data_IF_781839087951
#
_entry.id   IF_781839087951
#
_cell.length_a   1.000
_cell.length_b   1.000
_cell.length_c   1.000
_cell.angle_alpha   90.00
_cell.angle_beta   90.00
_cell.angle_gamma   90.00
#
_symmetry.space_group_name_H-M   'P 1'
#
loop_
_entity.id
_entity.type
_entity.pdbx_description
1 polymer ?
#
# COMPACT_ATOMS: atom_id res chain seq x y z
N UNK A 1 36.16 -7.05 16.87
CA UNK A 1 35.25 -6.44 16.33
C UNK A 1 33.96 -6.41 15.29
N UNK A 2 32.83 -6.81 16.19
CA UNK A 2 31.54 -7.10 15.34
C UNK A 2 31.41 -6.05 14.31
N UNK A 3 30.97 -6.87 13.10
CA UNK A 3 30.58 -6.52 11.91
C UNK A 3 29.12 -6.34 11.91
N UNK A 4 28.55 -4.96 12.14
CA UNK A 4 27.41 -4.91 12.23
C UNK A 4 26.80 -5.40 11.06
N UNK A 5 26.00 -6.09 10.71
CA UNK A 5 25.60 -6.86 9.39
C UNK A 5 24.32 -5.58 8.94
N UNK A 6 24.82 -5.05 8.06
CA UNK A 6 23.75 -3.69 7.15
C UNK A 6 23.34 -4.83 6.46
N UNK A 7 22.74 -5.34 6.55
CA UNK A 7 21.36 -5.75 5.78
C UNK A 7 20.74 -4.35 5.40
N UNK A 8 20.14 -3.57 4.00
CA UNK A 8 19.74 -2.55 3.82
C UNK A 8 18.44 -1.94 4.16
N UNK A 9 17.54 -3.28 4.32
CA UNK A 9 16.20 -3.52 4.77
C UNK A 9 15.88 -4.52 5.73
N UNK A 10 15.32 -4.99 6.57
CA UNK A 10 14.78 -6.59 7.33
C UNK A 10 14.07 -6.92 6.29
N UNK A 11 14.31 -8.28 5.86
CA UNK A 11 13.58 -8.77 4.83
C UNK A 11 11.89 -8.27 4.52
N UNK A 12 11.62 -8.35 6.46
CA UNK A 12 10.09 -8.41 6.31
C UNK A 12 9.58 -7.05 6.35
N UNK A 13 10.47 -6.15 6.20
CA UNK A 13 9.63 -4.32 6.08
C UNK A 13 9.86 -4.44 4.46
N UNK A 14 10.91 -4.79 3.60
CA UNK A 14 10.97 -4.92 2.50
C UNK A 14 9.41 -5.17 1.76
N UNK A 15 9.33 -6.76 2.24
CA UNK A 15 8.02 -7.38 1.83
C UNK A 15 6.91 -6.96 2.25
N UNK A 16 6.82 -6.14 2.96
CA UNK A 16 5.82 -5.95 3.68
C UNK A 16 5.27 -4.41 2.37
N UNK A 17 6.81 -3.71 2.47
CA UNK A 17 6.73 -2.17 1.29
C UNK A 17 5.73 -2.69 -0.03
N UNK A 18 6.30 -3.91 -0.63
CA UNK A 18 6.38 -4.52 -1.73
C UNK A 18 4.69 -4.92 -1.76
N UNK A 19 4.33 -5.50 -0.84
CA UNK A 19 2.77 -6.19 -0.44
C UNK A 19 1.92 -4.43 -0.70
N UNK A 20 1.83 -3.63 0.09
CA UNK A 20 1.33 -2.47 0.40
C UNK A 20 1.49 -1.77 -1.33
N UNK A 21 3.11 -1.85 -1.37
CA UNK A 21 2.60 -1.23 -3.46
C UNK A 21 1.79 -1.68 -4.31
N UNK A 22 1.61 -3.36 -4.38
CA UNK A 22 1.16 -3.69 -5.63
C UNK A 22 -0.24 -3.64 -5.24
N UNK A 23 -0.92 -3.88 -3.82
CA UNK A 23 -1.96 -3.91 -3.97
C UNK A 23 -2.70 -2.08 -4.13
N UNK A 24 -2.09 -1.12 -3.60
CA UNK A 24 -2.18 0.21 -4.23
C UNK A 24 -2.41 0.47 -5.43
N UNK A 25 -1.45 -0.43 -6.17
CA UNK A 25 -1.50 -0.48 -8.01
C UNK A 25 -2.84 -0.77 -8.66
N UNK A 26 -2.89 -2.08 -7.52
CA UNK A 26 -4.21 -2.89 -8.13
C UNK A 26 -5.51 -1.90 -7.89
N UNK A 27 -5.36 -1.31 -6.54
CA UNK A 27 -6.63 -0.51 -6.28
C UNK A 27 -6.66 0.71 -7.22
N UNK A 28 -5.45 1.32 -7.78
CA UNK A 28 -5.71 2.43 -8.53
C UNK A 28 -6.12 1.86 -9.66
N UNK A 29 -5.74 0.83 -10.36
CA UNK A 29 -6.35 0.00 -11.57
C UNK A 29 -7.48 0.45 -11.45
N UNK A 30 -8.06 -0.27 -10.37
CA UNK A 30 -9.41 -0.62 -10.50
C UNK A 30 -9.90 1.01 -10.70
N UNK A 31 -9.66 1.69 -9.34
CA UNK A 31 -10.36 3.08 -9.35
C UNK A 31 -10.16 3.69 -10.78
N UNK A 32 -9.34 3.87 -11.40
CA UNK A 32 -9.40 4.23 -12.78
C UNK A 32 -10.38 3.83 -13.81
N UNK A 33 -10.57 2.59 -13.81
CA UNK A 33 -11.00 1.98 -14.84
C UNK A 33 -12.72 1.95 -14.42
N UNK A 34 -12.69 2.54 -13.66
CA UNK A 34 -14.35 3.16 -13.57
C UNK A 34 -14.87 4.16 -14.03
N UNK A 35 -14.23 4.85 -15.06
CA UNK A 35 -14.29 6.17 -15.59
C UNK A 35 -14.15 5.45 -16.49
N UNK A 36 -15.20 6.48 -17.71
CA UNK A 36 -15.04 6.91 -19.03
C UNK A 36 -13.04 6.82 -19.54
N UNK A 37 -12.88 6.14 -20.73
CA UNK A 37 -11.66 6.15 -21.28
C UNK A 37 -10.97 7.87 -21.51
N UNK A 38 -11.94 8.87 -22.06
CA UNK A 38 -11.65 10.47 -21.96
C UNK A 38 -11.32 11.16 -20.75
N UNK A 39 -11.37 10.25 -19.35
CA UNK A 39 -11.93 10.85 -18.10
C UNK A 39 -10.69 10.35 -17.24
N UNK A 40 -10.06 9.06 -17.72
CA UNK A 40 -9.03 8.04 -17.38
C UNK A 40 -7.74 8.55 -17.42
N UNK A 41 -7.27 9.52 -17.42
CA UNK A 41 -5.91 10.40 -17.60
C UNK A 41 -6.41 11.97 -16.25
N UNK A 42 -7.15 12.47 -16.37
CA UNK A 42 -7.68 13.05 -15.35
C UNK A 42 -7.43 12.40 -14.10
N UNK A 43 -8.13 11.44 -14.27
CA UNK A 43 -8.38 10.45 -13.14
C UNK A 43 -6.71 9.95 -12.63
N UNK A 44 -6.09 9.78 -13.13
CA UNK A 44 -5.05 8.96 -12.82
C UNK A 44 -3.90 10.44 -12.44
N UNK A 45 -4.48 11.31 -12.44
CA UNK A 45 -3.69 13.00 -11.91
C UNK A 45 -3.93 12.90 -10.98
N UNK A 46 -5.51 12.99 -10.15
CA UNK A 46 -6.13 12.99 -9.02
C UNK A 46 -5.81 11.77 -8.29
N UNK A 47 -5.79 10.40 -8.39
CA UNK A 47 -5.83 9.68 -7.84
C UNK A 47 -4.37 8.70 -8.09
N UNK A 48 -3.48 9.64 -7.14
CA UNK A 48 -1.63 8.90 -7.33
C UNK A 48 -1.82 7.16 -6.78
N UNK A 49 -0.45 7.12 -6.87
CA UNK A 49 -0.52 6.10 -6.02
C UNK A 49 0.17 6.39 -4.76
N UNK A 50 0.52 7.55 -4.67
CA UNK A 50 0.54 7.78 -2.90
C UNK A 50 -0.96 7.74 -2.56
N UNK A 51 -1.81 8.38 -2.98
CA UNK A 51 -3.16 8.28 -2.13
C UNK A 51 -3.57 6.93 -2.05
N UNK A 52 -3.32 6.15 -3.07
CA UNK A 52 -3.95 4.71 -2.99
C UNK A 52 -2.99 4.11 -1.90
N UNK A 53 -1.38 4.11 -1.86
CA UNK A 53 -0.56 3.64 -0.75
C UNK A 53 -1.13 4.12 0.86
N UNK A 54 -1.96 5.50 0.64
CA UNK A 54 -2.04 5.89 2.18
C UNK A 54 -3.85 5.26 2.60
N UNK A 55 -4.03 5.18 1.51
CA UNK A 55 -5.64 4.47 1.96
C UNK A 55 -5.41 2.79 2.16
N UNK A 56 -4.64 1.73 1.41
CA UNK A 56 -4.05 0.28 2.15
C UNK A 56 -3.15 0.79 3.19
N UNK A 57 -2.42 1.62 3.69
CA UNK A 57 -1.94 1.47 4.70
C UNK A 57 -3.41 1.82 6.14
N UNK A 58 -3.92 2.76 5.75
CA UNK A 58 -4.85 3.02 6.75
C UNK A 58 -5.69 1.61 7.11
N UNK A 59 -6.61 0.76 5.41
CA UNK A 59 -7.11 -0.37 6.08
C UNK A 59 -5.88 -1.48 6.65
N UNK A 60 -4.65 -1.76 6.79
CA UNK A 60 -3.75 -2.64 7.65
C UNK A 60 -3.87 -1.96 9.05
N UNK A 61 -4.07 -1.06 9.25
CA UNK A 61 -4.03 -0.44 10.43
C UNK A 61 -5.23 -0.60 11.29
N UNK A 62 -6.71 -0.67 10.73
CA UNK A 62 -8.06 -0.92 10.91
C UNK A 62 -7.73 -2.62 11.06
N UNK A 63 -7.37 -3.65 10.45
CA UNK A 63 -7.49 -5.11 10.42
C UNK A 63 -6.06 -5.08 11.54
N UNK A 64 -5.37 -4.06 11.90
CA UNK A 64 -4.56 -4.83 13.12
C UNK A 64 -5.16 -4.50 14.62
N UNK A 65 -5.92 -3.41 14.33
CA UNK A 65 -7.16 -3.17 15.52
C UNK A 65 -7.89 -4.22 15.70
N UNK A 66 -8.45 -4.87 14.77
CA UNK A 66 -9.31 -5.62 14.87
C UNK A 66 -8.89 -7.17 15.34
N UNK A 67 -7.33 -7.39 14.53
CA UNK A 67 -6.88 -8.76 15.52
C UNK A 67 -6.94 -8.42 16.75
N UNK A 68 -6.21 -7.39 17.60
CA UNK A 68 -6.02 -7.33 19.11
C UNK A 68 -7.25 -7.18 19.58
N UNK A 69 -8.52 -6.63 19.14
CA UNK A 69 -9.72 -7.05 19.80
C UNK A 69 -10.29 -8.34 19.66
N UNK A 70 -9.87 -8.93 19.16
CA UNK A 70 -10.13 -10.40 18.93
C UNK A 70 -9.25 -11.36 19.73
N UNK A 71 -8.05 -11.00 19.89
CA UNK A 71 -7.22 -11.49 21.22
C UNK A 71 -6.93 -11.16 22.55
N UNK A 72 -7.61 -10.35 22.72
CA UNK A 72 -8.33 -10.01 24.40
C UNK A 72 -9.24 -10.84 24.61
#
# INVERSE_FOLDING_TARGET
>A
MSMANRTPYDNLEMIFAFHISEKARTRREQHILRFPPDLREEERRRYTLEHAVKEVLVEVAEVSLLIRELES
#
